data_IF_900520578649
#
_entry.id   IF_900520578649
#
_cell.length_a   1.000
_cell.length_b   1.000
_cell.length_c   1.000
_cell.angle_alpha   90.00
_cell.angle_beta   90.00
_cell.angle_gamma   90.00
#
_symmetry.space_group_name_H-M   'P 1'
#
loop_
_entity.id
_entity.type
_entity.pdbx_description
1 polymer ?
#
# COMPACT_ATOMS: atom_id res chain seq x y z
N UNK A 1 -32.98 -13.92 -7.47
CA UNK A 1 -32.14 -13.75 -6.41
C UNK A 1 -30.59 -13.57 -7.11
N UNK A 2 -29.72 -12.54 -6.87
CA UNK A 2 -28.60 -12.56 -7.42
C UNK A 2 -27.18 -12.75 -6.43
N UNK A 3 -26.59 -13.64 -5.97
CA UNK A 3 -25.37 -13.16 -5.35
C UNK A 3 -24.61 -12.31 -5.84
N UNK A 4 -23.65 -11.39 -5.20
CA UNK A 4 -22.54 -10.68 -5.33
C UNK A 4 -21.47 -11.16 -4.58
N UNK A 5 -19.99 -11.65 -4.96
CA UNK A 5 -19.19 -11.99 -4.36
C UNK A 5 -17.80 -10.73 -4.24
N UNK A 6 -17.55 -10.53 -3.15
CA UNK A 6 -16.46 -9.36 -3.11
C UNK A 6 -15.17 -10.03 -2.36
N UNK A 7 -14.11 -9.86 -2.91
CA UNK A 7 -12.81 -10.43 -2.33
C UNK A 7 -11.56 -9.06 -1.83
N UNK A 8 -11.83 -8.80 -0.64
CA UNK A 8 -10.44 -7.62 -0.27
C UNK A 8 -9.08 -7.66 -0.26
N UNK A 9 -8.04 -7.34 -0.65
CA UNK A 9 -6.31 -7.96 -0.90
C UNK A 9 -6.18 -6.76 -0.15
N UNK A 10 -5.56 -6.76 1.07
CA UNK A 10 -4.24 -6.05 1.14
C UNK A 10 -3.22 -6.13 0.21
N UNK A 11 -2.25 -4.88 0.03
CA UNK A 11 -0.87 -4.83 0.05
C UNK A 11 0.02 -5.85 0.10
N UNK A 12 0.74 -6.00 -0.73
CA UNK A 12 1.76 -7.12 0.19
C UNK A 12 2.31 -6.43 1.69
N UNK A 13 3.40 -6.89 2.37
CA UNK A 13 4.08 -6.66 3.21
C UNK A 13 5.12 -5.50 2.52
N UNK A 14 5.20 -4.14 3.91
CA UNK A 14 6.40 -3.34 3.70
C UNK A 14 7.16 -3.95 4.79
N UNK A 15 8.75 -3.05 4.57
CA UNK A 15 9.61 -3.14 5.47
C UNK A 15 8.46 -2.52 6.90
N UNK A 16 7.95 -1.62 6.83
CA UNK A 16 7.58 -0.43 7.86
C UNK A 16 6.26 -1.68 8.38
N UNK A 17 5.35 -2.37 7.74
CA UNK A 17 4.54 -2.61 8.16
C UNK A 17 5.27 -4.45 9.21
N UNK A 18 5.79 -4.98 9.02
CA UNK A 18 6.96 -5.66 9.48
C UNK A 18 7.15 -5.57 10.80
N UNK A 19 7.66 -4.18 10.67
CA UNK A 19 8.13 -3.35 12.11
C UNK A 19 7.22 -3.00 13.06
N UNK A 20 5.96 -3.08 12.47
CA UNK A 20 4.74 -2.77 13.39
C UNK A 20 4.56 -0.96 13.12
N UNK A 21 5.15 -0.28 11.98
CA UNK A 21 5.57 1.01 12.30
C UNK A 21 4.32 1.48 11.08
N UNK A 22 4.03 2.57 11.90
CA UNK A 22 3.23 3.47 11.26
C UNK A 22 3.44 4.24 10.29
N UNK A 23 3.62 3.57 8.44
CA UNK A 23 3.28 4.54 7.48
C UNK A 23 3.52 5.91 7.38
N UNK A 24 3.90 6.16 6.48
CA UNK A 24 3.52 7.52 6.17
C UNK A 24 2.50 7.71 4.84
N UNK A 25 1.41 8.65 4.81
CA UNK A 25 0.95 8.77 4.23
C UNK A 25 1.72 9.27 2.90
N UNK A 26 1.31 7.72 1.87
CA UNK A 26 1.79 7.94 0.41
C UNK A 26 1.17 9.14 -0.47
N UNK A 27 1.85 10.10 -0.36
CA UNK A 27 1.28 11.33 -1.01
C UNK A 27 1.01 10.75 -2.47
N UNK A 28 -0.47 11.04 -2.69
CA UNK A 28 -1.09 10.84 -4.43
C UNK A 28 0.35 11.61 -5.07
N UNK A 29 0.15 10.83 -6.01
CA UNK A 29 1.35 11.09 -7.16
C UNK A 29 0.40 12.44 -7.70
N UNK A 30 1.17 13.71 -7.39
CA UNK A 30 1.16 14.49 -8.25
C UNK A 30 1.17 14.68 -9.84
N UNK A 31 0.18 14.24 -10.23
CA UNK A 31 -0.08 14.56 -12.18
C UNK A 31 0.25 16.09 -12.27
N UNK A 32 1.82 16.40 -12.45
CA UNK A 32 2.07 17.69 -12.70
C UNK A 32 3.38 17.42 -13.00
N UNK A 33 4.08 17.73 -14.25
CA UNK A 33 5.33 17.41 -14.58
C UNK A 33 5.87 18.93 -14.14
N UNK A 34 7.21 18.44 -13.06
CA UNK A 34 8.22 19.28 -12.57
C UNK A 34 9.20 18.29 -12.18
N UNK A 35 10.38 18.62 -12.83
CA UNK A 35 12.11 19.01 -12.94
C UNK A 35 12.30 18.08 -11.87
N UNK A 36 13.14 17.00 -12.04
CA UNK A 36 14.65 16.58 -10.90
C UNK A 36 14.87 17.32 -9.84
N UNK A 37 14.16 16.22 -8.36
CA UNK A 37 15.26 16.72 -7.12
C UNK A 37 16.29 16.27 -7.20
N UNK A 38 17.44 16.31 -6.89
CA UNK A 38 18.96 15.57 -6.82
C UNK A 38 18.91 14.71 -6.18
N UNK A 39 19.39 13.03 -6.40
CA UNK A 39 19.08 12.41 -5.56
C UNK A 39 20.29 12.49 -5.11
N UNK A 40 20.51 12.91 -3.42
CA UNK A 40 21.12 12.31 -2.16
C UNK A 40 20.99 10.83 -1.90
N UNK A 41 21.87 9.93 -1.96
CA UNK A 41 21.88 8.08 -1.01
C UNK A 41 20.68 8.17 -0.28
N UNK A 42 19.62 7.97 -0.56
CA UNK A 42 18.43 7.47 0.21
C UNK A 42 19.38 6.30 1.26
N UNK A 43 19.60 6.47 2.32
CA UNK A 43 19.97 5.77 3.38
C UNK A 43 19.54 4.19 3.40
N UNK A 44 19.91 3.06 4.18
CA UNK A 44 18.97 2.17 3.55
C UNK A 44 17.62 2.18 4.13
N UNK A 45 16.66 2.27 3.49
CA UNK A 45 14.82 2.13 3.34
C UNK A 45 14.55 2.38 3.96
N UNK A 46 13.89 4.01 3.59
CA UNK A 46 12.64 4.67 4.67
C UNK A 46 11.39 5.02 3.30
N UNK A 47 11.69 4.87 1.89
CA UNK A 47 10.82 4.82 1.15
C UNK A 47 10.00 3.59 1.33
N UNK A 48 9.10 4.07 1.74
CA UNK A 48 7.56 2.86 2.31
C UNK A 48 7.26 1.99 1.32
N UNK A 49 7.93 1.47 0.42
CA UNK A 49 8.04 0.15 -0.51
C UNK A 49 7.54 -0.84 0.30
N UNK A 50 6.91 -1.83 -1.42
CA UNK A 50 7.26 -2.98 -0.45
C UNK A 50 8.03 -3.84 -0.22
N UNK A 51 8.36 -5.49 0.59
CA UNK A 51 8.79 -5.60 1.02
C UNK A 51 9.22 -6.88 0.07
N UNK A 52 10.30 -6.95 -0.33
CA UNK A 52 10.43 -8.20 -1.52
C UNK A 52 9.97 -9.37 -1.33
N UNK A 53 10.03 -10.49 0.16
CA UNK A 53 9.55 -11.32 0.45
C UNK A 53 7.90 -10.88 0.45
N UNK A 54 7.38 -10.37 0.77
CA UNK A 54 6.20 -9.83 0.44
C UNK A 54 5.83 -10.05 -0.49
N UNK A 55 6.27 -9.08 -1.77
CA UNK A 55 6.22 -9.36 -3.01
C UNK A 55 6.43 -10.46 -3.71
N UNK A 56 7.18 -11.31 -3.55
CA UNK A 56 7.36 -12.62 -4.05
C UNK A 56 6.11 -13.83 -3.55
N UNK A 57 5.26 -13.62 -2.92
CA UNK A 57 4.50 -13.94 -2.16
C UNK A 57 2.93 -13.82 -2.68
N UNK A 58 3.28 -12.48 -3.52
CA UNK A 58 2.09 -12.07 -4.22
C UNK A 58 2.11 -12.15 -5.19
N UNK A 59 3.15 -12.51 -5.81
CA UNK A 59 3.18 -12.81 -7.51
C UNK A 59 3.71 -14.36 -7.37
N UNK A 60 3.73 -15.17 -6.02
CA UNK A 60 3.33 -16.96 -5.94
C UNK A 60 2.02 -16.82 -6.44
N UNK A 61 0.96 -16.37 -6.21
CA UNK A 61 -0.38 -16.49 -5.76
C UNK A 61 -1.17 -16.00 -7.25
N UNK A 62 -0.26 -15.49 -8.40
CA UNK A 62 -0.83 -14.87 -9.86
C UNK A 62 -1.74 -15.89 -10.14
N UNK A 63 -2.67 -15.39 -11.11
CA UNK A 63 -3.56 -16.01 -11.36
C UNK A 63 -4.95 -16.64 -10.72
N UNK A 64 -4.49 -16.98 -9.48
CA UNK A 64 -5.06 -17.65 -8.98
C UNK A 64 -6.53 -17.24 -8.15
N UNK A 65 -6.51 -15.97 -8.87
CA UNK A 65 -8.23 -15.22 -8.44
C UNK A 65 -9.18 -15.64 -9.65
N UNK A 66 -10.35 -15.80 -9.01
CA UNK A 66 -11.46 -15.88 -10.07
C UNK A 66 -11.58 -14.57 -10.79
N UNK A 67 -12.18 -14.74 -12.11
CA UNK A 67 -12.42 -13.30 -12.89
C UNK A 67 -13.06 -12.59 -12.45
N UNK A 68 -12.60 -11.37 -12.08
CA UNK A 68 -13.35 -10.46 -11.79
C UNK A 68 -14.42 -9.39 -12.68
N UNK A 69 -15.19 -9.80 -12.40
CA UNK A 69 -16.39 -8.46 -13.35
C UNK A 69 -16.35 -6.71 -12.90
N UNK A 70 -15.97 -6.44 -11.86
CA UNK A 70 -14.93 -5.12 -11.35
C UNK A 70 -13.70 -5.22 -10.74
N UNK A 71 -12.47 -4.44 -11.10
CA UNK A 71 -11.30 -4.21 -10.23
C UNK A 71 -11.36 -2.50 -9.97
N UNK A 72 -11.01 -2.74 -8.46
CA UNK A 72 -10.32 -2.09 -7.89
C UNK A 72 -9.23 -1.30 -7.04
N UNK A 73 -8.48 -0.74 -7.48
CA UNK A 73 -7.53 -0.44 -7.07
C UNK A 73 -6.98 1.03 -6.28
N UNK A 74 -6.48 1.07 -4.79
CA UNK A 74 -6.10 2.60 -3.95
C UNK A 74 -5.02 2.79 -5.35
N UNK A 75 -5.28 4.24 -5.09
CA UNK A 75 -4.16 5.11 -5.37
C UNK A 75 -2.90 5.17 -4.73
N UNK A 76 -2.69 4.57 -3.78
CA UNK A 76 -1.40 4.51 -2.83
C UNK A 76 0.04 3.59 -3.86
N UNK A 77 1.22 3.70 -3.90
CA UNK A 77 1.91 2.80 -4.32
C UNK A 77 2.34 1.35 -3.77
N UNK A 78 2.12 1.27 -3.22
CA UNK A 78 1.82 -0.01 -2.02
C UNK A 78 0.93 -0.91 -3.07
N UNK A 79 -0.18 -0.40 -3.21
CA UNK A 79 -1.63 -0.91 -3.77
C UNK A 79 -1.61 -1.23 -5.57
N UNK A 80 -1.05 -0.34 -5.77
CA UNK A 80 -0.85 -0.61 -7.67
C UNK A 80 0.55 -1.38 -7.72
N UNK A 81 1.28 -1.57 -6.88
CA UNK A 81 2.68 -2.00 -6.65
C UNK A 81 2.25 -3.93 -6.64
N UNK A 82 1.53 -4.17 -5.65
CA UNK A 82 0.49 -4.93 -5.43
C UNK A 82 0.09 -5.94 -6.36
N UNK A 83 -0.87 -4.91 -6.54
CA UNK A 83 -1.99 -5.32 -7.76
C UNK A 83 -1.26 -5.85 -9.52
N UNK A 84 -0.23 -5.28 -9.69
CA UNK A 84 0.63 -5.44 -10.63
C UNK A 84 1.19 -7.11 -10.68
N UNK A 85 1.75 -6.71 -9.33
CA UNK A 85 2.59 -8.37 -8.63
C UNK A 85 1.11 -9.90 -8.78
N UNK A 86 0.39 -9.42 -8.36
CA UNK A 86 -0.92 -10.27 -8.22
C UNK A 86 -1.40 -10.66 -9.98
N UNK A 87 -0.64 -10.20 -11.20
CA UNK A 87 -1.82 -9.95 -12.07
C UNK A 87 -2.71 -9.50 -12.68
N UNK A 88 -3.13 -8.66 -11.67
CA UNK A 88 -4.64 -7.76 -11.52
C UNK A 88 -4.15 -6.61 -12.69
N UNK A 89 -5.31 -6.41 -13.93
CA UNK A 89 -4.44 -5.80 -14.45
C UNK A 89 -4.94 -4.30 -14.30
N UNK A 90 -4.56 -3.45 -13.64
CA UNK A 90 -4.98 -2.26 -12.81
C UNK A 90 -4.93 -1.10 -14.40
N UNK A 91 -4.61 -1.59 -15.21
CA UNK A 91 -4.75 -0.15 -16.14
C UNK A 91 -5.55 0.10 -17.06
N UNK A 92 -6.47 -0.56 -16.89
CA UNK A 92 -7.74 0.15 -16.35
C UNK A 92 -9.00 0.01 -16.00
N UNK A 93 -8.59 -0.50 -14.59
CA UNK A 93 -9.25 -0.02 -13.06
C UNK A 93 -9.55 1.27 -12.97
N UNK A 94 -10.34 2.06 -12.64
CA UNK A 94 -10.99 3.24 -12.28
C UNK A 94 -10.02 3.28 -10.82
N UNK A 95 -9.28 4.30 -10.76
CA UNK A 95 -8.71 4.79 -9.55
C UNK A 95 -9.86 4.59 -8.56
N UNK A 96 -9.68 3.88 -7.57
CA UNK A 96 -10.44 4.01 -6.42
C UNK A 96 -10.27 5.34 -5.69
N UNK A 97 -11.56 6.50 -6.17
CA UNK A 97 -11.50 7.89 -5.46
C UNK A 97 -12.10 7.87 -3.45
N UNK A 98 -12.52 6.44 -3.64
CA UNK A 98 -12.61 6.34 -2.26
C UNK A 98 -11.49 6.06 -1.40
N UNK A 99 -11.40 5.96 0.40
CA UNK A 99 -10.75 6.47 1.13
C UNK A 99 -9.65 6.99 0.82
N UNK A 100 -8.56 7.62 1.14
CA UNK A 100 -6.95 8.15 1.04
C UNK A 100 -6.58 7.32 2.02
N UNK A 101 -5.46 6.93 2.15
CA UNK A 101 -4.99 5.67 3.01
C UNK A 101 -5.74 6.16 4.56
N UNK A 102 -5.47 5.64 5.56
CA UNK A 102 -6.01 6.32 6.90
C UNK A 102 -4.85 7.05 7.51
N UNK A 103 -4.93 8.00 7.82
CA UNK A 103 -4.61 9.19 8.24
C UNK A 103 -3.61 9.16 9.77
N UNK A 104 -2.64 7.97 9.82
CA UNK A 104 -2.05 8.13 10.88
C UNK A 104 -1.68 9.02 12.00
N UNK A 105 -1.73 10.75 11.09
CA UNK A 105 -1.41 11.70 12.26
C UNK A 105 0.24 11.87 12.17
N UNK A 106 -0.05 12.30 13.60
CA UNK A 106 1.41 11.98 14.30
C UNK A 106 1.90 10.78 15.07
N UNK A 107 1.18 9.43 14.50
CA UNK A 107 1.81 8.34 14.81
C UNK A 107 2.68 7.94 13.67
N UNK A 108 2.44 8.68 12.10
CA UNK A 108 3.35 8.69 11.19
C UNK A 108 4.63 8.23 11.52
N UNK A 109 5.20 7.09 10.97
CA UNK A 109 6.78 6.94 11.08
C UNK A 109 7.09 6.01 12.51
N UNK A 110 6.27 5.84 13.64
CA UNK A 110 6.19 5.46 15.16
C UNK A 110 6.09 4.10 14.58
N UNK A 111 6.30 3.49 15.38
CA UNK A 111 5.56 1.73 15.95
C UNK A 111 4.66 1.63 16.77
N UNK A 112 4.19 0.57 16.51
CA UNK A 112 3.19 0.19 17.54
C UNK A 112 3.42 0.19 19.30
N UNK A 113 4.58 -0.29 19.29
CA UNK A 113 5.00 0.10 20.81
C UNK A 113 5.62 1.36 21.11
N UNK A 114 6.30 2.08 20.55
CA UNK A 114 6.89 3.28 20.51
C UNK A 114 5.32 3.78 21.28
N UNK A 115 3.86 4.22 20.33
CA UNK A 115 2.92 4.61 20.40
C UNK A 115 2.37 4.08 22.32
N UNK A 116 2.23 2.66 22.11
CA UNK A 116 1.87 2.10 23.54
C UNK A 116 2.39 2.80 24.55
N UNK A 117 3.84 2.95 24.43
CA UNK A 117 4.75 3.67 25.47
C UNK A 117 4.16 4.77 25.57
N UNK A 118 4.18 6.13 25.13
CA UNK A 118 3.97 7.09 25.04
C UNK A 118 2.60 7.82 24.89
N UNK A 119 1.53 7.10 24.68
CA UNK A 119 -0.27 7.26 24.75
C UNK A 119 -0.98 5.80 24.80
N UNK A 120 -0.77 5.33 25.73
CA UNK A 120 -1.58 3.78 26.52
C UNK A 120 -2.70 3.73 26.48
N UNK A 121 -3.93 5.45 26.26
CA UNK A 121 -4.81 5.10 26.23
C UNK A 121 -5.94 5.22 24.66
N UNK A 122 -4.81 5.35 24.05
CA UNK A 122 -4.97 5.09 22.49
C UNK A 122 -4.61 3.91 21.54
N UNK A 123 -4.79 3.16 22.52
CA UNK A 123 -3.87 1.68 21.90
C UNK A 123 -5.03 0.75 22.01
#
# INVERSE_FOLDING_TARGET
MTTTRVLLIAPALSTALREARFGEAEGAERTDGAERAEAGDPGPGVDGGLDPVGLRQAEAVRESFPRASRLYVSSTRRCRTTARALGLDAGTAPPLTGPAPCAMGRWQGRTLDEVAASEPEAV
#
